data_IF_610639378993
#
_entry.id   IF_610639378993
#
_cell.length_a   1.000
_cell.length_b   1.000
_cell.length_c   1.000
_cell.angle_alpha   90.00
_cell.angle_beta   90.00
_cell.angle_gamma   90.00
#
_symmetry.space_group_name_H-M   'P 1'
#
loop_
_entity.id
_entity.type
_entity.pdbx_description
1 polymer ?
#
# COMPACT_ATOMS: atom_id res chain seq x y z
N UNK A 1 7.70 -4.14 -5.84
CA UNK A 1 7.19 -4.35 -7.71
C UNK A 1 5.87 -3.94 -8.08
N UNK A 2 5.80 -3.38 -9.16
CA UNK A 2 4.01 -3.03 -9.99
C UNK A 2 3.94 -4.56 -10.40
N UNK A 3 2.78 -4.46 -10.12
CA UNK A 3 1.71 -5.83 -10.57
C UNK A 3 1.79 -5.63 -11.74
N UNK A 4 2.29 -7.20 -12.28
CA UNK A 4 2.49 -7.33 -14.19
C UNK A 4 1.23 -6.87 -14.72
N UNK A 5 0.00 -7.22 -13.75
CA UNK A 5 -1.20 -7.48 -14.50
C UNK A 5 -2.28 -6.36 -13.44
N UNK A 6 -2.94 -5.00 -14.24
CA UNK A 6 -3.67 -4.50 -13.39
C UNK A 6 -5.11 -5.26 -13.09
N UNK A 7 -5.56 -5.33 -11.59
CA UNK A 7 -6.72 -5.88 -11.34
C UNK A 7 -8.05 -5.30 -12.07
N UNK A 8 -9.01 -5.66 -12.51
CA UNK A 8 -10.30 -4.71 -12.76
C UNK A 8 -11.58 -4.56 -11.82
N UNK A 9 -11.29 -3.99 -11.15
CA UNK A 9 -12.75 -3.65 -9.68
C UNK A 9 -13.62 -3.24 -10.08
N UNK A 10 -14.12 -2.77 -11.40
CA UNK A 10 -15.29 -1.65 -12.03
C UNK A 10 -16.81 -1.75 -11.30
N UNK A 11 -16.83 -3.54 -11.57
CA UNK A 11 -18.24 -4.09 -11.05
C UNK A 11 -18.24 -4.78 -9.83
N UNK A 12 -17.79 -4.38 -8.84
CA UNK A 12 -17.75 -4.75 -7.12
C UNK A 12 -18.53 -3.66 -6.71
N UNK A 13 -19.49 -5.12 -5.65
CA UNK A 13 -20.85 -4.78 -4.94
C UNK A 13 -20.05 -3.30 -3.29
N UNK A 14 -21.22 -2.71 -2.93
CA UNK A 14 -20.74 -2.22 -1.89
C UNK A 14 -19.43 -2.83 -0.52
N UNK A 15 -20.35 -4.24 -0.38
CA UNK A 15 -19.80 -4.68 0.34
C UNK A 15 -17.87 -4.91 0.19
N UNK A 16 -17.95 -5.74 -1.16
CA UNK A 16 -16.76 -5.21 -1.41
C UNK A 16 -15.95 -4.10 -1.37
N UNK A 17 -16.29 -2.93 -2.55
CA UNK A 17 -16.02 -1.44 -2.11
C UNK A 17 -15.65 -1.29 -0.66
N UNK A 18 -16.55 -1.55 0.31
CA UNK A 18 -15.58 -0.92 1.67
C UNK A 18 -14.94 -1.70 2.06
N UNK A 19 -14.98 -3.31 2.06
CA UNK A 19 -13.49 -3.87 2.10
C UNK A 19 -12.14 -3.57 1.90
N UNK A 20 -12.41 -3.17 0.42
CA UNK A 20 -11.34 -2.37 -0.53
C UNK A 20 -10.94 -0.72 -0.07
N UNK A 21 -11.65 -0.22 0.40
CA UNK A 21 -11.19 1.12 1.26
C UNK A 21 -10.46 1.01 2.52
N UNK A 22 -11.17 -0.16 3.36
CA UNK A 22 -10.39 -0.71 4.31
C UNK A 22 -9.09 -1.24 4.25
N UNK A 23 -9.05 -1.80 3.06
CA UNK A 23 -7.31 -1.63 3.00
C UNK A 23 -6.88 -0.94 2.21
N UNK A 24 -7.17 -0.44 1.73
CA UNK A 24 -6.17 0.90 1.43
C UNK A 24 -6.20 1.89 2.41
N UNK A 25 -6.72 2.08 3.65
CA UNK A 25 -6.58 2.94 4.86
C UNK A 25 -5.64 2.22 5.39
N UNK A 26 -5.55 0.86 5.51
CA UNK A 26 -4.86 0.25 6.61
C UNK A 26 -3.28 0.16 5.82
N UNK A 27 -3.16 0.10 4.53
CA UNK A 27 -1.63 0.58 3.72
C UNK A 27 -0.66 1.93 3.54
N UNK A 28 -2.53 2.76 3.30
CA UNK A 28 -1.75 4.20 4.16
C UNK A 28 -1.46 4.30 5.50
N UNK A 29 -1.78 3.79 6.78
CA UNK A 29 -1.25 3.68 8.11
C UNK A 29 -0.11 3.45 8.08
N UNK A 30 0.58 1.90 7.30
CA UNK A 30 1.43 1.15 7.23
C UNK A 30 2.88 2.40 6.37
N UNK A 31 2.16 2.96 5.70
CA UNK A 31 3.11 4.02 4.50
C UNK A 31 3.75 4.76 6.03
N UNK A 32 3.00 5.86 6.32
CA UNK A 32 3.56 6.45 7.49
C UNK A 32 3.99 6.07 8.63
N UNK A 33 3.61 4.60 8.55
CA UNK A 33 4.18 4.10 10.34
C UNK A 33 6.10 3.87 9.55
N UNK A 34 5.68 3.12 8.34
CA UNK A 34 7.90 2.70 7.48
C UNK A 34 8.04 4.00 7.44
N UNK A 35 7.75 5.10 6.67
CA UNK A 35 7.95 6.35 6.99
C UNK A 35 9.18 6.97 7.98
N UNK A 36 8.23 6.82 9.23
CA UNK A 36 8.74 7.39 10.97
C UNK A 36 9.70 6.25 11.19
N UNK A 37 9.25 4.68 10.96
CA UNK A 37 10.27 4.11 11.55
C UNK A 37 12.02 3.93 10.71
N UNK A 38 11.66 4.39 9.96
CA UNK A 38 13.00 4.61 8.59
C UNK A 38 13.38 5.66 8.71
N UNK A 39 12.98 6.02 9.36
CA UNK A 39 13.49 7.86 9.96
C UNK A 39 14.31 8.16 10.97
N UNK A 40 13.76 7.02 12.39
CA UNK A 40 14.37 6.91 13.31
C UNK A 40 15.31 5.60 13.84
N UNK A 41 15.46 5.34 12.63
CA UNK A 41 15.98 3.81 12.20
C UNK A 41 17.90 4.11 11.91
N UNK A 42 18.90 3.61 12.57
CA UNK A 42 20.27 3.84 12.97
C UNK A 42 20.71 2.52 12.26
N UNK A 43 20.07 1.72 12.29
CA UNK A 43 20.68 0.39 11.34
C UNK A 43 20.41 0.42 10.02
N UNK A 44 21.13 0.09 8.80
CA UNK A 44 21.28 0.45 7.45
C UNK A 44 20.36 -0.67 6.80
N UNK A 45 20.38 -1.83 7.53
CA UNK A 45 19.92 -3.17 6.88
C UNK A 45 18.16 -2.46 6.88
N UNK A 46 18.12 -2.52 8.23
CA UNK A 46 16.21 -2.21 8.91
C UNK A 46 15.99 -0.89 8.10
N UNK A 47 16.71 -0.26 8.43
CA UNK A 47 16.04 1.58 7.06
C UNK A 47 15.89 1.03 6.27
N UNK A 48 16.66 0.42 5.42
CA UNK A 48 16.42 -0.30 3.93
C UNK A 48 15.36 -1.32 3.70
N UNK A 49 14.38 -1.98 4.95
CA UNK A 49 13.35 -2.73 4.52
C UNK A 49 12.52 -1.88 5.01
N UNK A 50 12.52 -0.96 5.68
CA UNK A 50 11.42 0.26 5.83
C UNK A 50 10.98 1.23 4.86
N UNK A 51 12.09 1.59 4.34
CA UNK A 51 11.92 1.81 2.90
C UNK A 51 11.32 1.32 2.19
N UNK A 52 11.55 -0.22 1.66
CA UNK A 52 11.21 -0.95 0.74
C UNK A 52 9.82 -1.39 1.19
N UNK A 53 9.03 -1.41 2.55
CA UNK A 53 8.11 -2.13 2.94
C UNK A 53 6.95 -0.80 2.63
N UNK A 54 7.36 0.70 2.65
CA UNK A 54 6.71 1.50 2.56
C UNK A 54 6.32 1.77 0.86
N UNK A 55 7.61 1.65 -0.07
CA UNK A 55 6.97 1.79 -1.45
C UNK A 55 6.12 0.75 -1.68
N UNK A 56 6.41 -0.44 -1.44
CA UNK A 56 5.25 -1.34 -1.47
C UNK A 56 4.15 -1.39 -1.06
N UNK A 57 3.45 -1.07 -0.26
CA UNK A 57 2.68 -0.49 0.80
C UNK A 57 1.77 0.91 -0.60
N UNK A 58 2.68 1.55 -0.72
CA UNK A 58 2.27 2.62 -1.69
C UNK A 58 2.00 1.78 -3.02
N UNK A 59 2.62 1.33 -3.72
CA UNK A 59 2.28 0.30 -4.49
C UNK A 59 0.97 0.05 -5.02
N UNK A 60 0.62 -1.32 -3.95
CA UNK A 60 -0.67 -1.42 -3.58
C UNK A 60 -1.84 -0.13 -3.58
N UNK A 61 -1.46 0.63 -2.97
CA UNK A 61 -2.80 1.77 -2.60
C UNK A 61 -3.14 2.69 -3.87
N UNK A 62 -1.88 2.58 -4.97
CA UNK A 62 -2.05 2.60 -6.41
C UNK A 62 -2.37 2.19 -7.05
N UNK A 63 -2.47 1.00 -7.13
CA UNK A 63 -3.05 -0.23 -7.78
C UNK A 63 -4.37 -0.44 -7.31
N UNK A 64 -5.17 -0.39 -6.24
CA UNK A 64 -6.55 -0.72 -5.92
C UNK A 64 -7.03 0.61 -6.37
N UNK A 65 -6.65 1.88 -6.29
CA UNK A 65 -7.17 3.18 -7.11
C UNK A 65 -7.60 2.95 -8.31
N UNK A 66 -6.65 2.46 -8.95
CA UNK A 66 -6.48 2.02 -10.43
C UNK A 66 -7.15 1.51 -11.18
N UNK A 67 -7.64 0.46 -9.79
CA UNK A 67 -8.54 -0.97 -10.37
C UNK A 67 -9.95 -0.47 -10.60
N UNK A 68 -10.18 0.63 -9.81
CA UNK A 68 -11.68 1.07 -9.25
C UNK A 68 -12.11 2.52 -10.79
N UNK A 69 -10.94 2.58 -11.55
CA UNK A 69 -11.43 3.37 -12.48
C UNK A 69 -11.76 2.38 -13.90
#
# INVERSE_FOLDING_TARGET
MTLQNPINLGNINQMELQNLREIIGIHQNMISKYDFYSNQCQDPQIKQIFKKSSQDAQTTVTNFINSLK
#
